data_IF_988004781700
#
_entry.id   IF_988004781700
#
_cell.length_a   1.000
_cell.length_b   1.000
_cell.length_c   1.000
_cell.angle_alpha   90.00
_cell.angle_beta   90.00
_cell.angle_gamma   90.00
#
_symmetry.space_group_name_H-M   'P 1'
#
loop_
_entity.id
_entity.type
_entity.pdbx_description
1 polymer ?
#
# COMPACT_ATOMS: atom_id res chain seq x y z
N UNK A 1 64.99 52.81 -17.17
CA UNK A 1 64.63 51.97 -16.09
C UNK A 1 63.19 51.82 -16.33
N UNK A 2 63.02 50.13 -15.60
CA UNK A 2 61.24 49.17 -16.75
C UNK A 2 60.59 49.47 -15.77
N UNK A 3 59.84 49.92 -15.30
CA UNK A 3 58.53 49.76 -14.61
C UNK A 3 57.69 47.96 -14.84
N UNK A 4 57.71 47.21 -14.28
CA UNK A 4 57.12 46.28 -14.27
C UNK A 4 55.99 46.24 -13.66
N UNK A 5 54.61 46.32 -14.41
CA UNK A 5 53.45 46.55 -13.32
C UNK A 5 53.00 44.82 -13.00
N UNK A 6 52.94 44.75 -11.85
CA UNK A 6 51.96 43.19 -11.68
C UNK A 6 50.76 43.16 -11.45
N UNK A 7 50.18 42.25 -12.94
CA UNK A 7 48.69 42.82 -12.92
C UNK A 7 48.43 41.11 -11.66
N UNK A 8 47.99 41.47 -10.70
CA UNK A 8 47.46 40.43 -9.80
C UNK A 8 45.89 39.82 -10.06
N UNK A 9 45.83 38.95 -10.98
CA UNK A 9 44.64 38.49 -11.33
C UNK A 9 43.76 38.00 -10.17
N UNK A 10 43.08 38.65 -9.59
CA UNK A 10 41.97 37.75 -8.51
C UNK A 10 41.24 37.15 -9.31
N UNK A 11 41.37 35.76 -9.33
CA UNK A 11 40.30 34.53 -9.60
C UNK A 11 39.47 34.29 -8.32
N UNK A 12 38.49 35.14 -8.87
CA UNK A 12 37.56 34.61 -7.67
C UNK A 12 36.91 33.32 -8.58
N UNK A 13 37.18 32.33 -7.70
CA UNK A 13 36.36 30.72 -8.11
C UNK A 13 34.86 30.97 -7.14
N UNK A 14 34.26 31.30 -8.09
CA UNK A 14 32.65 30.73 -7.42
C UNK A 14 32.32 29.14 -7.55
N UNK A 15 32.21 29.22 -6.59
CA UNK A 15 32.23 27.57 -6.53
C UNK A 15 31.09 27.37 -5.64
N UNK A 16 30.28 27.24 -7.00
CA UNK A 16 28.73 26.99 -7.28
C UNK A 16 28.47 25.54 -6.46
N UNK A 17 28.55 25.29 -4.97
CA UNK A 17 28.26 23.90 -4.65
C UNK A 17 26.26 24.17 -5.51
N UNK A 18 26.19 23.26 -5.97
CA UNK A 18 25.15 22.31 -6.11
C UNK A 18 25.00 21.20 -5.62
N UNK A 19 23.87 21.96 -4.39
CA UNK A 19 23.32 21.08 -3.17
C UNK A 19 22.12 20.27 -4.51
N UNK A 20 22.47 19.27 -5.01
CA UNK A 20 21.89 18.49 -5.61
C UNK A 20 20.62 18.01 -3.95
N UNK A 21 20.27 18.67 -3.95
CA UNK A 21 18.75 18.09 -3.42
C UNK A 21 18.09 16.78 -3.57
N UNK A 22 19.25 15.79 -3.29
CA UNK A 22 18.60 14.36 -3.93
C UNK A 22 17.17 14.26 -2.99
N UNK A 23 16.08 14.67 -3.92
CA UNK A 23 14.52 14.73 -3.62
C UNK A 23 14.44 12.89 -3.86
N UNK A 24 14.59 12.18 -3.15
CA UNK A 24 14.50 10.85 -2.77
C UNK A 24 12.88 10.60 -3.50
N UNK A 25 13.00 10.15 -4.94
CA UNK A 25 11.95 9.66 -5.69
C UNK A 25 11.74 8.08 -4.45
N UNK A 26 10.96 8.31 -3.14
CA UNK A 26 10.73 7.47 -2.64
C UNK A 26 9.92 6.05 -3.69
N UNK A 27 10.05 5.21 -4.40
CA UNK A 27 8.97 4.79 -4.81
C UNK A 27 8.27 4.23 -4.32
N UNK A 28 7.23 4.07 -3.86
CA UNK A 28 6.69 3.45 -3.14
C UNK A 28 6.20 2.58 -3.89
N UNK A 29 6.83 1.48 -3.04
CA UNK A 29 6.29 0.06 -3.50
C UNK A 29 5.09 -0.35 -3.28
N UNK A 30 4.41 -0.02 -4.41
CA UNK A 30 3.04 -0.44 -4.33
C UNK A 30 2.34 -1.80 -3.78
N UNK A 31 3.17 -2.64 -3.08
CA UNK A 31 3.41 -3.78 -2.01
C UNK A 31 4.05 -4.18 -1.26
N UNK A 32 3.31 -4.84 -0.41
CA UNK A 32 3.77 -5.34 1.03
C UNK A 32 4.62 -6.96 0.25
N UNK A 33 5.91 -7.38 0.59
CA UNK A 33 6.72 -8.52 0.65
C UNK A 33 6.77 -8.66 1.80
N UNK A 34 6.64 -10.39 1.71
CA UNK A 34 6.63 -11.28 2.75
C UNK A 34 7.39 -12.59 2.68
N UNK A 35 7.90 -12.50 3.30
CA UNK A 35 8.62 -14.40 3.37
C UNK A 35 8.01 -15.61 3.86
N UNK A 36 7.77 -16.31 3.88
CA UNK A 36 7.42 -17.16 4.81
C UNK A 36 8.13 -18.51 4.97
N UNK A 37 7.63 -19.60 5.88
CA UNK A 37 7.96 -20.82 5.67
C UNK A 37 6.92 -21.45 6.04
N UNK A 38 6.09 -21.96 5.35
CA UNK A 38 4.71 -22.77 5.75
C UNK A 38 4.76 -24.33 5.64
N UNK A 39 5.04 -24.90 6.60
CA UNK A 39 5.43 -27.02 6.79
C UNK A 39 6.58 -26.76 6.25
N UNK A 40 6.82 -26.91 5.61
CA UNK A 40 8.74 -27.33 5.46
C UNK A 40 8.95 -26.40 4.01
N UNK A 41 8.33 -25.71 3.37
CA UNK A 41 8.58 -24.80 2.01
C UNK A 41 8.72 -23.36 2.24
N UNK A 42 9.20 -22.55 1.52
CA UNK A 42 9.25 -21.37 1.49
C UNK A 42 8.32 -20.54 0.44
N UNK A 43 7.57 -19.51 1.17
CA UNK A 43 6.77 -18.72 0.08
C UNK A 43 7.32 -17.66 -0.12
N UNK A 44 7.22 -16.38 -0.82
CA UNK A 44 6.89 -15.16 -1.28
C UNK A 44 5.83 -14.66 -1.41
N UNK A 45 5.11 -13.89 -0.56
CA UNK A 45 3.90 -13.31 -0.68
C UNK A 45 4.23 -12.05 -1.22
N UNK A 46 3.32 -11.41 -2.07
CA UNK A 46 3.35 -10.29 -2.55
C UNK A 46 1.84 -9.29 -2.31
N UNK A 47 1.70 -8.36 -1.75
CA UNK A 47 -0.04 -8.13 -1.31
C UNK A 47 0.14 -6.34 -1.49
N UNK A 48 -0.94 -5.86 -2.06
CA UNK A 48 -1.37 -4.31 -1.99
C UNK A 48 -2.67 -4.26 -2.46
N UNK A 49 -2.62 -3.40 -3.14
CA UNK A 49 -4.27 -2.52 -3.57
C UNK A 49 -4.08 -2.86 -4.89
N UNK A 50 -5.04 -3.42 -5.96
CA UNK A 50 -4.64 -3.50 -7.28
C UNK A 50 -4.47 -2.31 -7.86
N UNK A 51 -4.77 -0.99 -7.68
CA UNK A 51 -4.39 0.21 -8.15
C UNK A 51 -3.53 0.92 -7.16
N UNK A 52 -2.88 1.51 -7.26
CA UNK A 52 -1.68 2.52 -6.51
C UNK A 52 -1.55 3.17 -7.59
N UNK A 53 -2.05 4.92 -6.69
CA UNK A 53 -2.51 4.92 -5.65
C UNK A 53 -4.24 4.54 -5.74
N UNK A 54 -4.75 3.82 -4.41
CA UNK A 54 -5.76 3.82 -4.91
C UNK A 54 -6.74 4.80 -3.88
N UNK A 55 -7.90 5.00 -4.93
CA UNK A 55 -8.93 5.97 -4.69
C UNK A 55 -10.32 5.53 -4.52
N UNK A 56 -10.76 6.44 -3.55
CA UNK A 56 -12.19 6.10 -3.47
C UNK A 56 -12.70 6.38 -4.12
N UNK A 57 -14.10 5.25 -4.20
CA UNK A 57 -14.92 5.22 -5.86
C UNK A 57 -14.73 4.70 -7.05
N UNK A 58 -13.56 3.85 -6.78
CA UNK A 58 -12.79 3.62 -8.19
C UNK A 58 -12.80 2.31 -8.05
N UNK A 59 -13.04 1.82 -8.86
CA UNK A 59 -12.64 -0.20 -8.79
C UNK A 59 -11.27 -0.48 -8.73
N UNK A 60 -11.24 -0.71 -7.24
CA UNK A 60 -9.79 -1.69 -6.81
C UNK A 60 -10.23 -3.38 -6.09
N UNK A 61 -9.24 -3.58 -5.91
CA UNK A 61 -8.54 -4.72 -4.52
C UNK A 61 -7.81 -5.24 -4.37
N UNK A 62 -7.95 -6.68 -3.87
CA UNK A 62 -6.87 -6.91 -3.12
C UNK A 62 -6.15 -7.84 -3.92
N UNK A 63 -4.83 -7.59 -4.10
CA UNK A 63 -4.01 -8.68 -5.69
C UNK A 63 -2.99 -9.26 -4.30
N UNK A 64 -2.88 -10.74 -4.57
CA UNK A 64 -1.91 -11.20 -3.47
C UNK A 64 -1.05 -12.25 -5.27
N UNK A 65 0.62 -11.92 -5.01
CA UNK A 65 1.36 -11.97 -5.89
C UNK A 65 2.10 -13.58 -4.57
N UNK A 66 1.84 -14.74 -5.45
CA UNK A 66 2.38 -15.67 -4.50
C UNK A 66 3.76 -16.68 -5.59
N UNK A 67 4.84 -16.46 -4.75
CA UNK A 67 5.33 -17.42 -5.35
C UNK A 67 6.63 -18.28 -4.84
N UNK A 68 7.34 -19.36 -5.31
CA UNK A 68 8.30 -20.19 -4.59
C UNK A 68 9.66 -19.34 -4.87
N UNK A 69 10.04 -18.66 -4.13
CA UNK A 69 11.21 -17.97 -4.34
C UNK A 69 12.67 -18.42 -4.75
N UNK A 70 13.62 -17.95 -5.28
CA UNK A 70 14.44 -18.34 -5.89
C UNK A 70 15.75 -18.05 -4.46
N UNK A 71 16.19 -19.65 -3.94
CA UNK A 71 17.05 -19.37 -2.58
C UNK A 71 18.01 -18.86 -2.55
N UNK A 72 18.41 -18.03 -3.26
CA UNK A 72 19.67 -17.24 -3.55
C UNK A 72 19.73 -16.31 -3.27
N UNK A 73 18.12 -15.78 -3.77
CA UNK A 73 17.44 -14.25 -3.25
C UNK A 73 15.83 -14.20 -3.11
N UNK A 74 15.88 -14.62 -1.92
CA UNK A 74 14.49 -14.87 -1.81
C UNK A 74 13.24 -13.48 -1.66
N UNK A 75 13.92 -12.72 -1.39
CA UNK A 75 12.99 -11.64 -1.23
C UNK A 75 12.58 -11.01 -2.69
N UNK A 76 13.55 -11.45 -3.59
CA UNK A 76 13.17 -10.54 -5.07
C UNK A 76 12.64 -11.27 -6.15
N UNK A 77 11.38 -10.93 -5.99
CA UNK A 77 10.25 -11.92 -7.08
C UNK A 77 10.59 -11.92 -8.37
N UNK A 78 11.71 -11.51 -8.80
CA UNK A 78 11.87 -11.09 -10.31
C UNK A 78 13.53 -12.16 -10.67
N UNK A 79 14.09 -12.74 -9.32
CA UNK A 79 15.14 -13.65 -9.46
C UNK A 79 14.90 -14.66 -10.24
N UNK A 80 15.53 -14.98 -10.77
CA UNK A 80 15.80 -16.07 -12.39
C UNK A 80 15.30 -17.80 -11.72
N UNK A 81 15.34 -17.85 -10.44
CA UNK A 81 14.52 -18.70 -9.95
C UNK A 81 13.50 -18.99 -9.18
N UNK A 82 12.82 -17.97 -8.95
CA UNK A 82 11.20 -17.57 -8.84
C UNK A 82 10.52 -18.31 -9.54
N UNK A 83 9.58 -19.24 -9.13
CA UNK A 83 8.00 -19.73 -9.67
C UNK A 83 7.15 -18.78 -9.29
N UNK A 84 6.32 -18.71 -10.06
CA UNK A 84 4.88 -19.02 -9.87
C UNK A 84 3.99 -19.89 -8.98
N UNK A 85 3.30 -19.62 -8.09
CA UNK A 85 2.60 -20.77 -7.23
C UNK A 85 0.64 -20.68 -8.01
N UNK A 86 0.17 -21.49 -8.49
CA UNK A 86 -1.05 -22.04 -8.95
C UNK A 86 -1.66 -22.42 -8.20
N UNK A 87 -3.00 -22.93 -8.05
CA UNK A 87 -3.84 -23.17 -7.49
C UNK A 87 -4.18 -23.26 -6.05
N UNK A 88 -3.49 -22.21 -5.59
CA UNK A 88 -3.97 -21.93 -4.26
C UNK A 88 -5.86 -21.44 -4.10
N UNK A 89 -5.89 -22.03 -2.93
CA UNK A 89 -7.47 -21.58 -2.35
C UNK A 89 -6.96 -20.83 -0.93
N UNK A 90 -7.52 -19.36 -1.67
CA UNK A 90 -7.08 -17.99 -0.65
C UNK A 90 -8.43 -17.15 -0.89
N UNK A 91 -8.89 -16.91 0.89
CA UNK A 91 -9.26 -15.69 1.00
C UNK A 91 -8.83 -14.70 1.49
N UNK A 92 -9.72 -13.12 1.40
CA UNK A 92 -9.02 -12.13 2.38
C UNK A 92 -10.30 -11.60 3.11
N UNK A 93 -10.50 -11.43 4.13
CA UNK A 93 -10.65 -10.73 5.00
C UNK A 93 -10.36 -9.13 4.59
N UNK A 94 -11.24 -8.11 4.28
CA UNK A 94 -11.22 -7.13 4.04
C UNK A 94 -11.59 -5.74 5.46
N UNK A 95 -11.12 -5.21 5.95
CA UNK A 95 -11.10 -4.14 6.99
C UNK A 95 -10.97 -2.66 7.12
N UNK A 96 -12.16 -2.20 7.26
CA UNK A 96 -12.01 -0.64 7.06
C UNK A 96 -13.15 -0.03 8.13
N UNK A 97 -12.50 0.80 8.80
CA UNK A 97 -13.94 1.89 9.44
C UNK A 97 -14.82 0.72 10.26
N UNK A 98 -14.26 0.09 11.24
CA UNK A 98 -15.17 -0.64 11.75
C UNK A 98 -16.03 -1.84 10.90
N UNK A 99 -15.80 -1.97 9.76
CA UNK A 99 -16.54 -2.92 8.95
C UNK A 99 -15.96 -3.48 8.57
N UNK A 100 -16.06 -5.21 8.09
CA UNK A 100 -15.59 -5.87 7.59
C UNK A 100 -16.34 -6.71 6.47
N UNK A 101 -15.67 -6.96 5.21
CA UNK A 101 -16.16 -7.88 4.25
C UNK A 101 -15.07 -8.95 3.86
N UNK A 102 -15.66 -10.23 3.37
CA UNK A 102 -14.77 -11.36 3.20
C UNK A 102 -15.03 -12.03 1.58
N UNK A 103 -13.94 -12.06 0.54
CA UNK A 103 -13.99 -12.12 -0.54
C UNK A 103 -13.31 -13.46 -0.97
N UNK A 104 -13.48 -14.18 -1.74
CA UNK A 104 -12.61 -15.14 -2.73
C UNK A 104 -11.20 -14.54 -3.24
N UNK A 105 -10.14 -15.08 -3.16
CA UNK A 105 -9.32 -14.43 -4.18
C UNK A 105 -9.05 -14.97 -4.99
N UNK A 106 -9.57 -15.18 -6.34
CA UNK A 106 -9.53 -15.26 -7.75
C UNK A 106 -8.52 -15.18 -8.64
N UNK A 107 -7.79 -16.82 -9.37
CA UNK A 107 -6.88 -16.38 -10.20
C UNK A 107 -6.94 -15.49 -11.04
N UNK A 108 -6.24 -14.63 -11.36
CA UNK A 108 -6.09 -13.51 -12.54
C UNK A 108 -6.00 -14.31 -13.40
N UNK A 109 -6.68 -13.63 -14.76
CA UNK A 109 -6.58 -14.13 -16.06
C UNK A 109 -5.24 -13.98 -16.85
N UNK A 110 -4.40 -14.98 -16.95
CA UNK A 110 -3.41 -15.18 -17.73
C UNK A 110 -2.30 -14.78 -16.94
N UNK A 111 -2.19 -14.53 -15.79
CA UNK A 111 -1.20 -14.34 -14.99
C UNK A 111 -1.16 -15.33 -14.12
N UNK A 112 -0.16 -16.11 -13.86
CA UNK A 112 0.05 -17.38 -12.93
C UNK A 112 0.56 -17.31 -11.67
N UNK A 113 0.10 -17.47 -10.70
CA UNK A 113 0.62 -17.16 -9.43
C UNK A 113 -0.10 -15.95 -8.63
N UNK A 114 -1.11 -15.16 -9.46
CA UNK A 114 -1.38 -13.59 -9.08
C UNK A 114 -2.87 -14.55 -9.08
N UNK A 115 -3.27 -13.76 -7.74
CA UNK A 115 -4.81 -13.71 -7.49
C UNK A 115 -5.44 -12.47 -6.67
N UNK A 116 -6.87 -12.18 -7.01
CA UNK A 116 -7.27 -10.70 -6.69
C UNK A 116 -8.76 -11.02 -6.16
N UNK A 117 -9.05 -10.00 -5.82
CA UNK A 117 -10.23 -9.62 -4.93
C UNK A 117 -10.59 -8.44 -5.50
N UNK A 118 -11.64 -8.22 -6.26
CA UNK A 118 -12.68 -7.03 -6.41
C UNK A 118 -13.30 -6.52 -5.46
N UNK A 119 -13.04 -4.85 -5.10
CA UNK A 119 -13.90 -4.35 -4.53
C UNK A 119 -14.42 -2.38 -4.69
N UNK A 120 -14.99 -2.04 -4.17
CA UNK A 120 -15.39 -0.62 -4.48
C UNK A 120 -14.73 -0.22 -2.81
N UNK A 121 -13.65 0.27 -2.97
CA UNK A 121 -13.41 1.67 -1.49
C UNK A 121 -14.13 2.85 -1.33
N UNK A 122 -14.90 2.82 -0.49
CA UNK A 122 -15.87 4.30 -0.39
C UNK A 122 -15.74 4.80 0.74
N UNK A 123 -14.28 4.89 1.43
CA UNK A 123 -13.93 5.80 2.53
C UNK A 123 -12.67 5.83 2.34
N UNK A 124 -12.33 7.35 2.36
CA UNK A 124 -10.42 7.29 2.63
C UNK A 124 -10.38 6.73 3.75
N UNK A 125 -9.33 5.89 4.75
CA UNK A 125 -9.19 5.42 5.55
C UNK A 125 -8.20 4.27 5.87
N UNK A 126 -7.98 3.93 6.74
CA UNK A 126 -6.84 2.17 6.65
C UNK A 126 -7.60 1.43 6.38
N UNK A 127 -7.43 0.78 5.38
CA UNK A 127 -7.47 -0.94 5.28
C UNK A 127 -6.42 -1.78 5.68
N UNK A 128 -7.26 -2.94 5.54
CA UNK A 128 -6.19 -4.25 6.46
C UNK A 128 -7.00 -5.80 5.59
N UNK A 129 -5.52 -6.14 4.73
CA UNK A 129 -6.06 -7.17 4.09
C UNK A 129 -5.50 -8.45 5.13
N UNK A 130 -6.58 -9.53 5.66
CA UNK A 130 -6.26 -10.52 5.93
C UNK A 130 -6.20 -11.70 4.98
N UNK A 131 -5.30 -12.57 4.48
CA UNK A 131 -4.99 -13.51 3.49
C UNK A 131 -5.17 -14.42 4.35
N UNK A 132 -5.85 -15.85 3.98
CA UNK A 132 -5.72 -17.02 4.48
C UNK A 132 -6.30 -18.26 3.71
N UNK A 133 -5.81 -19.44 4.02
CA UNK A 133 -6.21 -20.73 3.39
C UNK A 133 -5.84 -21.50 3.75
N UNK A 134 -5.55 -22.79 3.01
CA UNK A 134 -4.87 -24.00 3.48
C UNK A 134 -3.69 -23.81 2.30
N UNK A 135 -2.67 -24.16 2.56
CA UNK A 135 -1.16 -24.17 1.91
C UNK A 135 -0.84 -25.28 2.14
N UNK A 136 -0.83 -26.34 1.41
CA UNK A 136 -0.31 -27.77 1.59
C UNK A 136 -0.28 -28.74 2.96
N UNK A 137 -2.00 -28.48 3.12
CA UNK A 137 -2.57 -29.13 5.01
C UNK A 137 -2.09 -28.35 6.06
N UNK A 138 -1.33 -26.94 5.45
CA UNK A 138 -0.86 -25.81 6.73
C UNK A 138 -1.99 -24.70 6.90
N UNK A 139 -2.44 -24.42 8.14
CA UNK A 139 -3.09 -23.26 7.57
C UNK A 139 -2.53 -22.31 7.83
N UNK A 140 -2.40 -20.99 6.47
CA UNK A 140 -2.27 -19.95 6.97
C UNK A 140 -3.34 -18.62 6.78
N UNK A 141 -2.24 -17.65 7.55
CA UNK A 141 -3.38 -16.91 7.93
C UNK A 141 -2.46 -15.52 8.53
N UNK A 142 -2.62 -14.23 7.65
CA UNK A 142 -1.23 -13.21 8.15
C UNK A 142 -2.52 -11.75 7.61
N UNK A 143 -2.12 -10.82 8.37
CA UNK A 143 -2.73 -9.35 8.01
C UNK A 143 -1.93 -8.48 7.75
N UNK A 144 -1.94 -7.92 6.14
CA UNK A 144 -0.83 -6.87 5.81
C UNK A 144 -2.26 -5.64 5.86
N UNK A 145 -1.23 -4.44 6.22
CA UNK A 145 -2.17 -3.09 6.64
C UNK A 145 -1.70 -2.02 5.86
N UNK A 146 -2.55 -0.93 4.67
CA UNK A 146 -1.74 -0.30 4.57
C UNK A 146 -1.65 0.98 5.08
N UNK A 147 -0.57 1.68 4.45
CA UNK A 147 0.10 2.97 5.33
C UNK A 147 -0.58 4.29 5.06
N UNK A 148 -0.72 4.98 5.72
CA UNK A 148 -1.03 6.69 5.00
C UNK A 148 -0.32 7.03 4.06
N UNK A 149 -0.20 8.47 3.28
CA UNK A 149 0.51 8.82 2.89
C UNK A 149 1.42 9.76 3.89
N UNK A 150 2.66 9.74 3.24
CA UNK A 150 3.16 10.37 4.22
C UNK A 150 4.63 9.93 5.27
N UNK A 151 4.11 8.37 5.45
CA UNK A 151 4.79 7.48 6.26
C UNK A 151 5.74 7.40 5.41
N UNK A 152 7.05 6.86 6.09
CA UNK A 152 8.35 6.36 6.05
C UNK A 152 8.14 5.15 5.01
N UNK A 153 8.81 4.26 4.26
CA UNK A 153 8.52 3.14 4.08
C UNK A 153 9.16 2.31 5.48
N UNK A 154 9.20 1.04 5.30
CA UNK A 154 9.57 0.25 6.26
C UNK A 154 10.77 -0.07 5.66
N UNK A 155 11.67 -0.23 6.51
CA UNK A 155 13.26 -0.88 5.91
C UNK A 155 12.60 -2.56 5.84
N UNK A 156 13.73 -3.07 5.09
CA UNK A 156 13.34 -4.16 4.71
C UNK A 156 13.74 -5.08 6.28
N UNK A 157 13.00 -5.72 7.22
CA UNK A 157 13.16 -6.36 8.50
C UNK A 157 13.18 -8.44 8.22
N UNK A 158 14.20 -8.76 8.25
CA UNK A 158 15.02 -9.95 7.77
C UNK A 158 14.78 -10.44 9.53
N UNK A 159 13.25 -10.20 10.72
CA UNK A 159 13.13 -11.05 11.67
C UNK A 159 12.32 -12.17 11.89
N UNK A 160 12.88 -13.39 12.37
CA UNK A 160 11.89 -14.20 12.16
C UNK A 160 10.68 -14.23 13.58
N UNK A 161 9.19 -14.11 12.44
CA UNK A 161 8.14 -14.14 13.71
C UNK A 161 7.05 -15.37 13.05
N UNK A 162 7.31 -16.26 14.27
CA UNK A 162 5.94 -17.39 14.29
C UNK A 162 5.09 -16.55 14.29
N UNK A 163 4.09 -16.85 13.22
CA UNK A 163 2.46 -16.58 13.01
C UNK A 163 1.29 -17.28 13.59
N UNK A 164 1.66 -18.90 13.65
CA UNK A 164 0.76 -20.04 13.54
C UNK A 164 1.80 -21.08 13.63
N UNK A 165 0.47 -21.76 14.10
CA UNK A 165 1.55 -23.96 13.79
C UNK A 165 2.00 -23.88 12.39
N UNK A 166 3.32 -24.10 12.27
CA UNK A 166 3.59 -24.32 11.12
C UNK A 166 3.88 -23.27 9.97
N UNK A 167 3.56 -22.04 10.78
CA UNK A 167 3.84 -21.00 9.65
C UNK A 167 4.81 -20.02 10.51
N UNK A 168 6.03 -19.57 9.78
CA UNK A 168 6.69 -18.45 10.36
C UNK A 168 6.90 -18.32 9.15
N UNK A 169 7.38 -16.29 9.43
CA UNK A 169 7.66 -14.96 8.62
C UNK A 169 9.16 -15.04 8.84
N UNK A 170 10.09 -14.48 7.97
CA UNK A 170 11.19 -15.03 7.83
C UNK A 170 11.81 -13.82 7.25
N UNK A 171 11.13 -12.94 6.90
CA UNK A 171 11.54 -11.62 6.20
C UNK A 171 10.22 -10.61 5.65
N UNK A 172 9.93 -9.34 5.32
CA UNK A 172 9.25 -8.76 5.23
C UNK A 172 10.10 -7.38 4.95
N UNK A 173 9.22 -6.63 3.47
CA UNK A 173 9.80 -5.66 2.66
C UNK A 173 8.48 -5.29 2.14
N UNK A 174 9.10 -3.19 1.99
CA UNK A 174 7.43 -2.30 1.10
C UNK A 174 6.49 -2.48 2.04
N UNK A 175 5.12 -2.11 1.08
CA UNK A 175 4.18 -2.21 1.73
C UNK A 175 3.13 -1.00 0.46
N UNK A 176 1.77 -0.97 0.94
CA UNK A 176 0.80 -0.17 0.01
C UNK A 176 0.30 0.82 0.54
N UNK A 177 -0.10 1.81 -0.21
CA UNK A 177 -0.65 2.98 0.03
C UNK A 177 -2.36 2.59 0.72
N UNK A 178 -2.63 3.84 1.77
CA UNK A 178 -4.36 3.61 2.03
C UNK A 178 -5.05 4.49 0.83
N UNK A 179 -6.24 3.66 0.93
CA UNK A 179 -7.12 4.17 0.32
C UNK A 179 -7.18 5.97 0.53
N UNK A 180 -7.35 6.70 -0.52
CA UNK A 180 -6.67 8.49 -0.59
C UNK A 180 -7.89 9.00 -1.19
N UNK A 181 -8.88 10.44 -1.14
CA UNK A 181 -9.52 10.95 -1.62
C UNK A 181 -9.33 11.38 -3.02
N UNK A 182 -10.05 11.41 -3.35
CA UNK A 182 -9.85 11.56 -4.83
C UNK A 182 -9.73 13.30 -5.49
N UNK A 183 -10.17 14.08 -3.99
CA UNK A 183 -10.77 15.25 -4.27
C UNK A 183 -9.24 16.35 -4.52
N UNK A 184 -8.16 15.84 -3.91
CA UNK A 184 -7.04 16.47 -4.65
C UNK A 184 -6.18 15.95 -6.20
N UNK A 185 -6.80 15.51 -6.76
CA UNK A 185 -6.56 14.94 -7.92
C UNK A 185 -7.46 14.95 -9.38
N UNK A 186 -8.38 15.39 -8.94
CA UNK A 186 -9.84 15.91 -9.10
C UNK A 186 -9.82 17.39 -10.79
N UNK A 187 -10.19 17.53 -11.63
CA UNK A 187 -9.88 18.43 -12.71
C UNK A 187 -11.09 18.23 -14.00
N UNK A 188 -11.69 19.49 -13.75
CA UNK A 188 -11.50 20.77 -13.60
C UNK A 188 -12.50 21.20 -12.15
N UNK A 189 -13.19 20.59 -12.25
CA UNK A 189 -13.51 20.77 -10.84
C UNK A 189 -13.78 19.69 -9.86
N UNK A 190 -13.40 19.75 -8.37
CA UNK A 190 -13.33 19.18 -7.53
C UNK A 190 -14.15 18.03 -6.90
N UNK A 191 -13.99 16.43 -7.07
CA UNK A 191 -15.14 15.50 -6.59
C UNK A 191 -14.75 15.58 -5.63
N UNK A 192 -16.51 15.02 -5.16
CA UNK A 192 -16.42 15.35 -3.68
C UNK A 192 -17.21 13.78 -3.92
N UNK A 193 -16.85 12.53 -3.24
CA UNK A 193 -17.25 11.67 -2.70
C UNK A 193 -18.62 10.74 -2.46
N UNK A 194 -19.07 9.96 -2.83
CA UNK A 194 -20.56 9.21 -1.70
C UNK A 194 -20.43 9.28 -0.42
N UNK A 195 -19.00 9.40 0.22
CA UNK A 195 -18.81 9.59 1.93
C UNK A 195 -19.38 10.95 2.26
N UNK A 196 -18.44 11.93 1.13
CA UNK A 196 -18.58 12.79 1.34
C UNK A 196 -20.34 13.75 1.81
N UNK A 197 -20.26 13.17 0.52
CA UNK A 197 -22.41 14.07 0.34
C UNK A 197 -23.13 13.43 1.18
N UNK A 198 -22.82 12.02 1.76
CA UNK A 198 -23.81 11.71 2.87
C UNK A 198 -23.23 12.27 4.05
N UNK A 199 -21.99 12.74 4.40
CA UNK A 199 -21.71 13.55 5.66
C UNK A 199 -22.38 14.88 5.80
N UNK A 200 -22.18 16.01 4.47
CA UNK A 200 -22.84 17.10 4.08
C UNK A 200 -23.97 17.08 4.13
N UNK A 201 -24.64 16.16 3.76
CA UNK A 201 -26.58 16.06 4.03
C UNK A 201 -26.95 15.47 5.23
N UNK A 202 -26.13 14.98 6.20
CA UNK A 202 -26.35 14.53 7.70
C UNK A 202 -25.84 16.00 8.17
N UNK A 203 -25.04 16.70 7.58
CA UNK A 203 -25.03 17.76 8.53
C UNK A 203 -26.02 18.79 9.06
N UNK A 204 -26.44 19.09 7.50
CA UNK A 204 -27.31 19.85 7.08
C UNK A 204 -28.94 19.55 7.80
N UNK A 205 -29.33 18.21 7.77
CA UNK A 205 -30.40 17.91 8.27
C UNK A 205 -30.62 18.08 9.79
N UNK A 206 -29.14 18.04 10.71
CA UNK A 206 -28.61 17.83 11.98
C UNK A 206 -29.41 19.64 12.49
N UNK A 207 -29.71 20.84 11.36
CA UNK A 207 -29.38 22.54 12.11
C UNK A 207 -30.82 22.52 12.20
N UNK A 208 -31.83 22.03 11.60
CA UNK A 208 -33.42 21.97 11.04
C UNK A 208 -34.52 22.02 12.63
N UNK A 209 -34.32 21.44 13.83
CA UNK A 209 -34.86 21.25 14.67
C UNK A 209 -34.91 21.73 15.69
N UNK A 210 -34.55 22.97 15.87
CA UNK A 210 -34.64 24.09 16.93
C UNK A 210 -35.98 24.79 16.52
N UNK A 211 -37.26 24.12 16.63
CA UNK A 211 -38.60 24.84 17.01
C UNK A 211 -38.65 26.00 18.03
N UNK A 212 -38.65 27.18 17.91
CA UNK A 212 -38.72 28.11 18.97
C UNK A 212 -40.45 27.51 18.94
N UNK A 213 -40.24 27.29 20.41
CA UNK A 213 -41.77 27.46 21.46
C UNK A 213 -42.19 28.76 21.40
N UNK A 214 -42.80 29.89 21.15
CA UNK A 214 -43.13 30.92 21.14
C UNK A 214 -44.04 30.94 22.27
N UNK A 215 -44.11 30.79 24.04
CA UNK A 215 -45.19 30.64 24.67
C UNK A 215 -45.86 32.03 24.50
N UNK A 216 -47.09 32.50 23.72
CA UNK A 216 -47.56 33.82 24.21
C UNK A 216 -48.27 33.76 25.40
N UNK A 217 -49.18 35.30 25.94
CA UNK A 217 -49.09 35.44 27.27
C UNK A 217 -50.69 35.32 27.50
#
# INVERSE_FOLDING_TARGET
>A
MKNRNNLVASVLGTSMILILASIGVHTVSGHEKRLYTIGDQDYLFVVGSMNEPALVDDKSGVEVFAWRPDPTDPMNSQANGTKSIEGLTLKTDISAGGKNMTLDLEPAFSDPGHYEAVFYPTVPTTYSYTIYGDINGTAFRDTFTCRPAGESEPVQDNSTVTISDGVTRIGQSGGFGCIESRADVSFPEQYVSNYELQQMINNQGGTSNSTTSTSMP
#
